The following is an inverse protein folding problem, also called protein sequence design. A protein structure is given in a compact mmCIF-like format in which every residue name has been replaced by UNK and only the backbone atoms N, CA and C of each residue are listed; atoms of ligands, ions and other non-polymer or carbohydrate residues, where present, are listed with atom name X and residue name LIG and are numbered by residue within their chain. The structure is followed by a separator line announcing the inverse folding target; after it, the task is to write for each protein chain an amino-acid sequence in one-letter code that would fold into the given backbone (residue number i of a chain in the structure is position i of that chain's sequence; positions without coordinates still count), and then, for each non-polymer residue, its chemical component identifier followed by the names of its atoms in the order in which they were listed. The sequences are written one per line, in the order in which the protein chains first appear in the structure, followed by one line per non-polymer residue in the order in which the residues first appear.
data_IF_412158639120
#
_entry.id   IF_412158639120
#
_cell.length_a   1.000
_cell.length_b   1.000
_cell.length_c   1.000
_cell.angle_alpha   90.00
_cell.angle_beta   90.00
_cell.angle_gamma   90.00
#
_symmetry.space_group_name_H-M   'P 1'
#
loop_
_entity.id
_entity.type
_entity.pdbx_description
1 polymer ?
#
# COMPACT_ATOMS: atom_id res chain seq x y z
N UNK A 1 -43.00 -10.70 41.15
CA UNK A 1 -43.12 -10.82 39.84
C UNK A 1 -43.57 -12.14 39.30
N UNK A 2 -44.77 -11.88 38.51
CA UNK A 2 -44.92 -12.68 37.60
C UNK A 2 -44.40 -13.24 36.49
N UNK A 3 -44.68 -14.52 36.20
CA UNK A 3 -44.00 -15.10 35.02
C UNK A 3 -44.40 -14.32 33.79
N UNK A 4 -45.06 -13.87 33.55
CA UNK A 4 -45.53 -12.61 32.63
C UNK A 4 -44.70 -11.33 32.64
N UNK A 5 -44.71 -10.92 33.73
CA UNK A 5 -43.47 -9.64 33.49
C UNK A 5 -42.14 -10.17 33.50
N UNK A 6 -41.49 -11.04 33.49
CA UNK A 6 -40.54 -11.58 33.84
C UNK A 6 -39.84 -12.41 32.26
N UNK A 7 -41.35 -12.78 31.31
CA UNK A 7 -41.09 -12.87 30.12
C UNK A 7 -41.06 -11.86 29.48
N UNK A 8 -41.89 -10.67 30.10
CA UNK A 8 -41.36 -9.32 29.25
C UNK A 8 -40.42 -8.90 29.51
N UNK A 9 -39.45 -8.64 30.43
CA UNK A 9 -38.63 -8.16 30.60
C UNK A 9 -37.34 -9.23 29.89
N UNK A 10 -37.53 -10.09 29.82
CA UNK A 10 -36.70 -11.14 29.27
C UNK A 10 -36.97 -10.85 27.43
N UNK A 11 -37.99 -10.43 26.78
CA UNK A 11 -38.06 -10.05 25.85
C UNK A 11 -37.23 -8.85 25.38
N UNK A 12 -37.73 -8.15 26.25
CA UNK A 12 -37.42 -6.51 26.35
C UNK A 12 -35.51 -6.39 26.26
N UNK A 13 -34.82 -6.74 27.44
CA UNK A 13 -33.82 -7.37 27.21
C UNK A 13 -32.99 -7.63 26.14
N UNK A 14 -33.62 -8.67 25.71
CA UNK A 14 -33.29 -9.55 24.41
C UNK A 14 -33.23 -8.65 23.19
N UNK A 15 -34.55 -8.17 22.96
CA UNK A 15 -34.65 -6.86 21.56
C UNK A 15 -33.46 -5.91 21.76
N UNK A 16 -32.72 -5.46 22.99
CA UNK A 16 -31.85 -4.83 23.29
C UNK A 16 -30.60 -5.17 23.44
N UNK A 17 -30.61 -6.06 23.17
CA UNK A 17 -29.05 -7.23 23.14
C UNK A 17 -28.82 -8.08 21.78
N UNK A 18 -29.77 -8.65 21.13
CA UNK A 18 -29.81 -8.79 19.93
C UNK A 18 -30.25 -8.17 18.68
N UNK A 19 -29.45 -7.75 17.82
CA UNK A 19 -30.05 -7.34 16.36
C UNK A 19 -30.68 -8.29 16.08
N UNK A 20 -31.33 -8.14 14.98
CA UNK A 20 -32.30 -8.84 13.88
C UNK A 20 -31.83 -8.86 12.58
N UNK A 21 -30.24 -8.32 12.92
CA UNK A 21 -29.25 -8.82 11.31
C UNK A 21 -28.40 -10.05 11.44
N UNK A 22 -28.51 -10.67 10.37
CA UNK A 22 -27.59 -11.92 10.30
C UNK A 22 -26.11 -11.31 10.11
N UNK A 23 -26.21 -10.30 8.98
CA UNK A 23 -24.92 -9.77 8.53
C UNK A 23 -24.00 -9.18 9.67
N UNK A 24 -24.59 -8.65 10.47
CA UNK A 24 -23.98 -8.29 12.02
C UNK A 24 -23.91 -9.90 12.66
N UNK A 25 -24.73 -10.34 13.13
CA UNK A 25 -24.87 -11.20 14.29
C UNK A 25 -24.03 -12.12 13.67
N UNK A 26 -24.34 -13.10 12.82
CA UNK A 26 -23.55 -14.07 12.46
C UNK A 26 -22.38 -14.34 10.80
N UNK A 27 -22.11 -12.75 10.66
CA UNK A 27 -21.26 -12.53 9.47
C UNK A 27 -20.04 -13.72 9.42
N UNK A 28 -19.60 -14.65 9.84
CA UNK A 28 -18.64 -15.75 9.17
C UNK A 28 -19.69 -16.41 8.78
N UNK A 29 -20.45 -17.02 9.41
CA UNK A 29 -21.59 -18.34 8.60
C UNK A 29 -21.94 -17.75 7.58
N UNK A 30 -22.15 -16.24 7.21
CA UNK A 30 -22.74 -16.34 5.82
C UNK A 30 -22.02 -15.61 5.10
N UNK A 31 -20.55 -15.62 5.52
CA UNK A 31 -19.63 -15.72 4.57
C UNK A 31 -19.22 -17.01 3.75
N UNK A 32 -19.67 -18.16 4.62
CA UNK A 32 -19.52 -19.32 4.62
C UNK A 32 -20.47 -20.12 3.55
N UNK A 33 -21.13 -19.50 4.06
CA UNK A 33 -23.12 -19.78 3.04
C UNK A 33 -22.35 -19.69 1.56
N UNK A 34 -22.29 -17.86 1.80
CA UNK A 34 -22.04 -17.66 0.42
C UNK A 34 -21.16 -18.02 -0.56
N UNK A 35 -19.88 -18.52 0.20
CA UNK A 35 -19.03 -19.17 -0.67
C UNK A 35 -19.15 -20.64 -1.30
N UNK A 36 -19.93 -21.35 -0.74
CA UNK A 36 -20.70 -22.51 -0.96
C UNK A 36 -21.77 -22.49 -1.83
N UNK A 37 -22.04 -21.40 -2.14
CA UNK A 37 -23.29 -21.19 -3.28
C UNK A 37 -22.97 -20.73 -3.93
N UNK A 38 -21.38 -19.68 -3.90
CA UNK A 38 -21.05 -19.66 -4.99
C UNK A 38 -20.31 -20.46 -6.02
N UNK A 39 -19.98 -21.25 -5.27
CA UNK A 39 -18.89 -22.83 -5.45
C UNK A 39 -19.57 -23.51 -6.15
N UNK A 40 -20.98 -23.68 -6.28
CA UNK A 40 -22.34 -24.46 -6.89
C UNK A 40 -22.45 -25.54 -5.77
N UNK A 41 -22.18 -25.74 -4.93
CA UNK A 41 -22.14 -26.81 -4.17
C UNK A 41 -23.84 -26.91 -3.09
N UNK A 42 -24.28 -25.68 -3.17
CA UNK A 42 -25.53 -25.65 -3.18
C UNK A 42 -26.71 -25.31 -4.30
N UNK A 43 -27.79 -25.55 -4.02
CA UNK A 43 -28.85 -25.13 -4.99
C UNK A 43 -29.26 -23.94 -4.75
N UNK A 44 -29.55 -23.03 -3.23
CA UNK A 44 -30.14 -22.14 -2.90
C UNK A 44 -29.25 -20.81 -2.84
N UNK A 45 -29.31 -19.84 -3.60
CA UNK A 45 -28.62 -18.13 -3.61
C UNK A 45 -28.22 -17.81 -2.36
N UNK A 46 -27.41 -17.82 -1.73
CA UNK A 46 -27.35 -17.04 -0.60
C UNK A 46 -26.80 -15.71 -1.30
N UNK A 47 -27.61 -14.34 -0.11
CA UNK A 47 -26.70 -13.30 -0.37
C UNK A 47 -25.93 -12.91 0.44
N UNK A 48 -24.65 -12.19 0.75
CA UNK A 48 -23.69 -11.95 1.33
C UNK A 48 -23.78 -10.06 1.65
N UNK A 49 -24.84 -9.59 2.10
CA UNK A 49 -24.95 -7.72 1.83
C UNK A 49 -25.24 -7.95 3.39
N UNK A 50 -25.15 -6.28 3.39
CA UNK A 50 -25.43 -5.91 4.70
C UNK A 50 -27.29 -5.19 4.46
N UNK A 51 -27.92 -5.29 5.32
CA UNK A 51 -29.45 -5.21 5.28
C UNK A 51 -29.56 -4.00 5.25
N UNK A 52 -28.58 -3.06 6.07
CA UNK A 52 -28.79 -1.66 5.94
C UNK A 52 -27.02 -0.54 6.17
N UNK A 53 -26.88 0.38 5.21
CA UNK A 53 -25.36 0.40 5.56
C UNK A 53 -25.64 1.75 6.68
N UNK A 54 -24.08 1.73 6.93
CA UNK A 54 -23.96 2.37 8.31
C UNK A 54 -23.91 4.29 7.69
N UNK A 55 -24.92 5.14 8.83
CA UNK A 55 -25.22 6.79 8.00
C UNK A 55 -23.66 7.18 8.18
N UNK A 56 -22.70 6.72 9.56
CA UNK A 56 -21.69 7.66 9.84
C UNK A 56 -20.59 7.12 10.02
N UNK A 57 -19.31 7.82 9.62
CA UNK A 57 -17.79 7.52 9.76
C UNK A 57 -17.83 6.82 11.47
N UNK A 58 -16.94 6.01 11.48
CA UNK A 58 -16.77 5.46 12.94
C UNK A 58 -16.40 6.71 13.79
N UNK A 59 -15.55 7.66 12.99
CA UNK A 59 -14.55 8.85 13.71
C UNK A 59 -15.73 9.98 14.02
N UNK A 60 -16.95 9.85 13.41
CA UNK A 60 -17.79 11.32 14.06
C UNK A 60 -18.66 11.47 15.11
N UNK A 61 -18.10 10.29 16.11
CA UNK A 61 -18.98 9.91 17.53
C UNK A 61 -18.25 10.34 18.79
N UNK A 62 -16.91 10.14 18.70
CA UNK A 62 -15.96 9.16 19.48
C UNK A 62 -14.89 10.52 19.61
N UNK A 63 -14.63 11.52 18.80
CA UNK A 63 -13.80 12.38 18.97
C UNK A 63 -14.11 13.69 20.25
N UNK A 64 -15.11 13.89 20.52
CA UNK A 64 -15.88 15.11 21.22
C UNK A 64 -16.48 14.66 22.76
N UNK A 65 -16.58 13.21 23.58
CA UNK A 65 -17.14 12.66 24.34
C UNK A 65 -15.97 12.69 25.27
N UNK A 66 -15.93 12.92 26.55
CA UNK A 66 -15.34 13.23 27.77
C UNK A 66 -15.01 11.73 28.16
N UNK A 67 -13.82 11.44 28.47
CA UNK A 67 -13.44 9.88 29.17
C UNK A 67 -14.06 10.17 30.24
N UNK A 68 -15.25 9.26 30.02
CA UNK A 68 -16.18 8.96 31.13
C UNK A 68 -15.45 7.56 32.29
N UNK A 69 -14.99 8.08 33.50
CA UNK A 69 -15.02 7.14 34.18
C UNK A 69 -16.02 5.98 33.92
N UNK A 70 -15.65 5.02 33.66
CA UNK A 70 -16.12 3.65 33.13
C UNK A 70 -18.07 4.02 33.76
N UNK A 71 -18.87 4.17 33.24
CA UNK A 71 -20.04 4.17 33.37
C UNK A 71 -20.45 3.01 32.53
N UNK A 72 -20.22 1.50 33.74
CA UNK A 72 -21.11 0.72 33.35
C UNK A 72 -22.74 0.89 33.22
N UNK A 73 -23.54 0.82 31.98
CA UNK A 73 -24.92 0.70 31.88
C UNK A 73 -25.24 -0.28 32.63
N UNK A 74 -26.44 0.09 33.44
CA UNK A 74 -27.12 -0.63 33.77
C UNK A 74 -27.07 -2.49 33.56
N UNK A 75 -26.96 -2.58 31.95
CA UNK A 75 -26.89 -3.57 31.06
C UNK A 75 -25.48 -4.17 31.51
N UNK A 76 -24.74 -3.44 31.70
CA UNK A 76 -23.17 -3.92 31.83
C UNK A 76 -22.40 -3.74 30.43
N UNK A 77 -22.85 -3.03 29.60
CA UNK A 77 -22.87 -2.01 28.25
C UNK A 77 -21.09 -1.03 29.09
N UNK A 78 -20.73 -1.23 28.51
CA UNK A 78 -18.83 -0.11 28.50
C UNK A 78 -19.13 0.18 27.07
N UNK A 79 -18.71 1.42 27.06
CA UNK A 79 -18.75 2.91 26.37
C UNK A 79 -17.20 2.42 25.65
N UNK A 80 -17.89 2.25 24.31
CA UNK A 80 -16.52 1.93 22.92
C UNK A 80 -15.10 2.96 22.96
N UNK A 81 -15.42 4.20 23.43
CA UNK A 81 -14.85 5.26 23.06
C UNK A 81 -13.43 4.86 24.44
N UNK A 82 -13.88 4.36 25.30
CA UNK A 82 -12.46 3.45 26.57
C UNK A 82 -11.99 2.49 26.17
N UNK A 83 -12.37 1.97 24.72
CA UNK A 83 -11.63 0.80 24.31
C UNK A 83 -10.41 0.97 23.02
N UNK A 84 -10.68 1.99 22.54
CA UNK A 84 -9.86 2.74 21.56
C UNK A 84 -8.85 3.70 22.26
N UNK A 85 -9.08 4.33 23.50
CA UNK A 85 -8.16 5.28 24.29
C UNK A 85 -7.65 4.83 25.55
N UNK A 86 -6.45 3.46 25.17
CA UNK A 86 -6.26 3.26 26.75
C UNK A 86 -5.88 4.29 27.72
N UNK A 87 -6.10 3.90 28.65
CA UNK A 87 -5.59 5.03 29.58
C UNK A 87 -4.54 5.08 30.28
N UNK A 88 -3.44 6.68 30.11
CA UNK A 88 -2.90 7.08 30.72
C UNK A 88 -2.04 5.87 31.98
N UNK A 89 -1.50 5.04 32.37
CA UNK A 89 -1.38 4.11 33.06
C UNK A 89 -0.67 4.89 34.59
N UNK A 90 -0.37 6.15 34.55
CA UNK A 90 0.21 7.11 35.46
C UNK A 90 0.02 8.40 34.79
N UNK A 91 -0.82 9.56 35.56
CA UNK A 91 -0.63 10.98 34.95
C UNK A 91 0.78 11.28 35.77
N UNK A 92 1.76 11.26 35.42
CA UNK A 92 2.79 12.32 36.39
C UNK A 92 2.66 13.74 35.93
N UNK A 93 2.01 13.59 37.02
CA UNK A 93 2.36 16.07 36.94
C UNK A 93 3.23 16.10 36.78
N UNK A 94 3.65 16.72 35.70
CA UNK A 94 5.30 16.95 35.52
C UNK A 94 5.75 18.13 36.96
N UNK A 95 7.07 17.84 37.62
CA UNK A 95 7.54 17.87 38.78
C UNK A 95 7.15 19.42 38.46
N UNK A 96 6.50 19.93 39.51
CA UNK A 96 5.86 21.47 39.37
C UNK A 96 7.69 22.20 39.32
N UNK A 97 8.15 23.03 38.85
CA UNK A 97 9.63 23.41 38.31
C UNK A 97 9.35 24.94 39.38
N UNK A 98 9.12 24.83 40.75
CA UNK A 98 9.99 25.58 41.53
C UNK A 98 11.13 25.84 41.28
N UNK A 99 11.63 26.72 40.74
CA UNK A 99 12.96 27.53 40.26
C UNK A 99 14.06 27.70 41.45
N UNK A 100 14.96 26.39 41.15
CA UNK A 100 16.42 27.28 41.77
C UNK A 100 17.77 26.27 41.18
N UNK A 101 18.47 26.99 40.40
CA UNK A 101 19.33 26.51 40.04
C UNK A 101 20.16 25.29 40.30
N UNK A 102 20.68 24.71 39.18
CA UNK A 102 21.87 24.36 38.97
C UNK A 102 22.47 23.02 37.87
N UNK A 103 22.89 23.42 36.56
CA UNK A 103 23.36 22.43 35.70
C UNK A 103 23.13 20.65 36.05
N UNK A 104 23.08 20.65 34.19
CA UNK A 104 22.56 19.05 33.64
C UNK A 104 21.70 18.47 34.04
N UNK A 105 20.71 18.54 32.91
CA UNK A 105 20.09 17.62 32.05
C UNK A 105 19.16 18.01 31.14
N UNK A 106 19.25 17.69 29.90
CA UNK A 106 18.62 17.49 28.69
C UNK A 106 17.44 16.37 28.66
N UNK A 107 16.51 16.36 29.81
CA UNK A 107 15.44 15.32 29.42
C UNK A 107 14.43 16.19 28.80
N UNK A 108 14.21 15.79 27.74
CA UNK A 108 13.40 16.19 26.69
C UNK A 108 12.11 15.88 27.42
N UNK A 109 11.23 16.53 27.38
CA UNK A 109 9.87 16.89 27.92
C UNK A 109 9.11 15.35 27.37
N UNK A 110 8.46 14.56 28.25
CA UNK A 110 7.95 13.76 28.28
C UNK A 110 6.47 13.58 26.91
N UNK A 111 6.32 13.65 25.53
CA UNK A 111 5.37 13.97 25.06
C UNK A 111 4.36 12.98 25.32
N UNK A 112 3.09 13.37 25.82
CA UNK A 112 1.92 12.83 26.00
C UNK A 112 1.60 11.33 24.92
N UNK A 113 1.61 10.64 25.14
CA UNK A 113 1.17 9.02 24.62
C UNK A 113 0.51 9.51 22.89
N UNK A 114 -0.17 10.12 23.19
CA UNK A 114 -1.36 10.85 22.59
C UNK A 114 -0.99 11.48 20.99
N UNK A 115 0.29 12.33 21.59
CA UNK A 115 1.62 12.63 20.60
C UNK A 115 2.46 12.35 19.97
N UNK A 116 2.22 10.22 20.43
CA UNK A 116 3.17 9.88 19.63
C UNK A 116 3.16 9.55 18.27
N UNK A 117 3.55 9.47 17.12
CA UNK A 117 3.21 9.71 15.80
C UNK A 117 3.14 8.19 15.71
N UNK A 118 3.96 7.19 16.02
CA UNK A 118 3.89 5.88 15.96
C UNK A 118 2.52 4.90 16.20
N UNK A 119 2.00 6.14 17.60
CA UNK A 119 0.63 5.55 17.90
C UNK A 119 -0.74 6.38 16.82
N UNK A 120 -0.30 7.29 16.54
CA UNK A 120 -1.20 8.46 15.19
C UNK A 120 -0.73 6.95 14.34
N UNK A 121 -0.12 6.48 14.00
CA UNK A 121 0.38 5.57 12.64
C UNK A 121 -0.83 4.36 12.83
N UNK A 122 -0.58 3.92 13.93
CA UNK A 122 -1.86 2.77 14.35
C UNK A 122 -3.41 3.35 14.20
N UNK A 123 -3.20 3.73 14.89
CA UNK A 123 -4.97 4.44 14.45
C UNK A 123 -5.67 4.90 13.44
N UNK A 124 -5.07 5.42 12.57
CA UNK A 124 -5.08 5.95 11.19
C UNK A 124 -4.65 4.64 10.59
N UNK A 125 -4.44 3.35 10.81
CA UNK A 125 -4.94 2.02 10.54
C UNK A 125 -5.53 1.22 10.58
N UNK A 126 -5.98 1.18 11.95
CA UNK A 126 -7.68 1.01 12.25
C UNK A 126 -8.46 1.87 11.38
N UNK A 127 -8.70 3.58 11.81
CA UNK A 127 -9.85 3.91 11.21
C UNK A 127 -10.03 3.81 9.52
N UNK A 128 -8.46 3.74 8.81
CA UNK A 128 -8.71 3.15 7.23
C UNK A 128 -9.05 1.62 7.20
N UNK A 129 -9.24 0.60 7.72
CA UNK A 129 -9.58 -0.54 7.76
C UNK A 129 -11.28 -0.65 7.91
N UNK A 130 -11.28 -0.07 8.92
CA UNK A 130 -12.93 0.85 9.35
C UNK A 130 -13.73 1.23 7.74
N UNK A 131 -12.67 2.26 7.59
CA UNK A 131 -13.37 2.60 6.18
C UNK A 131 -13.56 2.12 5.26
N UNK A 132 -12.31 0.74 4.38
CA UNK A 132 -12.66 -0.10 3.46
C UNK A 132 -13.47 -1.30 3.64
N UNK A 133 -14.08 -1.37 4.67
CA UNK A 133 -15.34 -2.16 5.61
C UNK A 133 -16.52 -1.68 4.72
N UNK A 134 -16.73 -0.55 5.29
CA UNK A 134 -17.43 0.53 4.76
C UNK A 134 -17.93 0.61 3.11
N UNK A 135 -16.52 0.57 2.49
CA UNK A 135 -16.32 0.40 1.10
C UNK A 135 -16.91 -0.91 0.35
N UNK A 136 -16.61 -1.65 1.31
CA UNK A 136 -16.59 -3.60 0.81
C UNK A 136 -18.08 -3.38 1.21
N UNK A 137 -19.01 -3.05 2.33
CA UNK A 137 -20.31 -3.09 2.50
C UNK A 137 -21.08 -2.55 1.24
N UNK A 138 -20.70 -1.09 0.95
CA UNK A 138 -21.43 -0.57 -0.52
C UNK A 138 -21.37 -1.20 -1.19
N UNK A 139 -20.27 -2.03 -2.16
CA UNK A 139 -19.98 -2.68 -2.69
C UNK A 139 -20.80 -3.92 -3.35
N UNK A 140 -20.96 -4.43 -1.44
CA UNK A 140 -22.28 -5.49 -1.89
C UNK A 140 -23.34 -5.23 -1.80
N UNK A 141 -23.87 -3.97 -1.06
CA UNK A 141 -25.41 -3.66 -1.51
C UNK A 141 -25.62 -3.12 -2.39
N UNK A 142 -24.74 -2.73 -3.39
CA UNK A 142 -24.49 -2.33 -4.80
C UNK A 142 -25.16 -3.32 -5.59
N UNK A 143 -24.44 -4.63 -5.70
CA UNK A 143 -24.45 -5.73 -6.14
C UNK A 143 -25.88 -6.12 -6.07
N UNK A 144 -26.32 -6.13 -4.86
CA UNK A 144 -26.97 -7.55 -4.61
C UNK A 144 -28.57 -6.31 -4.90
N UNK A 145 -28.85 -4.93 -4.17
CA UNK A 145 -29.94 -4.68 -4.47
C UNK A 145 -30.17 -3.29 -5.50
N UNK A 146 -31.56 -3.26 -5.70
CA UNK A 146 -31.83 -2.52 -6.88
C UNK A 146 -32.64 -1.22 -6.19
N UNK A 147 -31.80 -0.06 -6.74
CA UNK A 147 -31.83 1.32 -6.02
C UNK A 147 -32.60 2.24 -6.97
N UNK A 148 -33.41 2.87 -6.51
CA UNK A 148 -34.34 4.09 -7.11
C UNK A 148 -33.40 4.66 -8.12
N UNK A 149 -31.84 5.56 -7.53
CA UNK A 149 -31.06 6.24 -8.08
C UNK A 149 -30.11 5.59 -8.75
N UNK A 150 -30.31 3.96 -9.09
CA UNK A 150 -29.29 3.41 -9.68
C UNK A 150 -28.05 3.20 -9.08
N UNK A 151 -27.98 3.38 -7.62
CA UNK A 151 -26.62 3.84 -6.88
C UNK A 151 -26.08 4.96 -6.78
N UNK A 152 -26.30 5.64 -7.86
CA UNK A 152 -25.39 7.10 -7.74
C UNK A 152 -24.52 7.84 -6.57
N UNK A 153 -25.48 8.03 -5.60
CA UNK A 153 -25.26 8.06 -4.15
C UNK A 153 -24.33 7.78 -3.36
N UNK A 154 -24.15 6.00 -3.76
CA UNK A 154 -23.52 5.26 -3.04
C UNK A 154 -22.08 5.50 -3.68
N UNK A 155 -22.25 5.19 -5.32
CA UNK A 155 -20.65 5.67 -5.51
C UNK A 155 -20.13 6.20 -5.46
N UNK A 156 -20.73 7.43 -5.41
CA UNK A 156 -20.11 8.61 -5.41
C UNK A 156 -19.53 8.74 -4.03
N UNK A 157 -20.43 8.45 -2.65
CA UNK A 157 -20.09 8.49 -1.35
C UNK A 157 -19.08 6.79 -1.20
N UNK A 158 -18.55 6.16 -2.11
CA UNK A 158 -17.23 4.92 -2.01
C UNK A 158 -16.37 5.84 -2.71
N UNK A 159 -16.47 6.82 -3.86
CA UNK A 159 -15.05 7.27 -4.33
C UNK A 159 -15.03 8.42 -3.10
N UNK A 160 -15.32 9.19 -2.65
CA UNK A 160 -15.52 9.92 -1.50
C UNK A 160 -14.55 9.27 -0.14
N UNK A 161 -14.93 8.16 0.26
CA UNK A 161 -14.16 7.34 1.12
C UNK A 161 -13.20 7.27 0.60
N UNK A 162 -12.86 6.46 -0.58
CA UNK A 162 -11.76 5.94 -1.11
C UNK A 162 -10.38 7.71 -1.15
N UNK A 163 -11.00 8.60 -1.55
CA UNK A 163 -10.11 10.00 -1.83
C UNK A 163 -9.82 10.47 -0.37
N UNK A 164 -10.50 10.40 0.63
CA UNK A 164 -10.49 10.39 2.03
C UNK A 164 -9.47 9.80 2.33
N UNK A 165 -9.60 8.49 2.43
CA UNK A 165 -8.01 7.85 2.77
C UNK A 165 -6.32 8.34 2.32
N UNK A 166 -6.73 8.67 0.99
CA UNK A 166 -5.73 9.02 0.27
C UNK A 166 -5.34 10.29 1.41
N UNK A 167 -5.93 11.37 1.28
CA UNK A 167 -5.62 12.53 2.57
C UNK A 167 -5.43 11.82 3.43
N UNK A 168 -5.91 11.19 4.16
CA UNK A 168 -5.43 10.82 5.49
C UNK A 168 -4.02 9.93 5.80
N UNK A 169 -3.87 9.17 4.69
CA UNK A 169 -2.33 9.36 4.81
C UNK A 169 -1.92 10.21 3.68
N UNK A 170 -1.27 11.49 3.69
CA UNK A 170 -1.39 12.39 2.74
C UNK A 170 -0.29 12.63 1.60
N UNK A 171 -1.36 11.53 0.78
CA UNK A 171 -0.76 11.59 -0.66
C UNK A 171 -1.52 12.72 -1.48
N UNK A 172 -0.48 13.29 -2.33
CA UNK A 172 -0.71 14.29 -2.82
C UNK A 172 -0.31 14.00 -4.02
N UNK A 173 -1.10 14.35 -5.19
CA UNK A 173 -0.94 14.49 -6.35
C UNK A 173 0.17 15.50 -7.32
N UNK A 174 1.48 15.30 -7.33
CA UNK A 174 2.24 15.94 -7.89
C UNK A 174 1.96 16.37 -9.12
N UNK A 175 1.40 15.77 -10.28
CA UNK A 175 0.55 16.20 -11.49
C UNK A 175 0.13 16.93 -11.41
N UNK A 176 -1.16 17.01 -10.20
CA UNK A 176 -2.54 17.83 -10.06
C UNK A 176 -1.90 19.52 -10.72
N UNK A 177 -3.07 20.16 -10.59
CA UNK A 177 -3.54 21.37 -11.12
C UNK A 177 -2.83 22.36 -9.56
N UNK A 178 -2.70 21.97 -8.62
CA UNK A 178 -2.55 22.87 -7.20
C UNK A 178 -1.43 22.29 -7.06
N UNK A 179 -0.10 22.84 -7.57
CA UNK A 179 1.61 22.42 -7.69
C UNK A 179 1.92 23.14 -6.32
N UNK A 180 1.33 22.56 -5.18
CA UNK A 180 1.86 22.90 -3.81
C UNK A 180 3.39 22.12 -3.84
N UNK A 181 4.55 23.15 -3.95
CA UNK A 181 5.94 23.09 -3.64
C UNK A 181 6.23 21.55 -3.03
N UNK A 182 7.02 20.63 -3.54
CA UNK A 182 8.01 19.77 -3.30
C UNK A 182 7.83 20.15 -1.66
N UNK A 183 7.32 19.39 -1.04
CA UNK A 183 8.24 19.34 0.95
C UNK A 183 7.34 18.00 1.42
N UNK A 184 7.71 17.31 0.99
CA UNK A 184 8.87 16.26 0.98
C UNK A 184 8.74 15.54 2.29
N UNK A 185 7.68 15.26 2.74
CA UNK A 185 8.04 13.95 3.79
C UNK A 185 6.46 13.04 3.61
N UNK A 186 6.41 12.66 3.03
CA UNK A 186 5.89 11.28 2.87
C UNK A 186 5.64 10.51 4.20
N UNK A 187 5.99 11.33 5.37
CA UNK A 187 5.99 10.39 6.86
C UNK A 187 5.22 9.60 7.43
N UNK A 188 4.10 10.28 7.08
CA UNK A 188 2.26 9.88 7.52
C UNK A 188 2.70 8.31 7.12
N UNK A 189 2.70 8.22 5.56
CA UNK A 189 2.28 7.24 4.99
C UNK A 189 3.58 6.39 5.01
N UNK A 190 4.98 6.89 5.51
CA UNK A 190 5.99 6.01 5.89
C UNK A 190 6.08 4.86 7.23
N UNK A 191 5.35 5.89 8.21
CA UNK A 191 4.99 5.54 9.17
C UNK A 191 4.04 4.19 9.64
N UNK A 192 2.70 4.61 8.59
CA UNK A 192 1.64 3.44 8.36
C UNK A 192 2.18 2.35 7.63
N UNK A 193 3.37 2.46 7.12
CA UNK A 193 3.87 1.10 6.22
C UNK A 193 5.05 0.63 6.95
N UNK A 194 5.68 1.28 7.49
CA UNK A 194 6.82 0.84 8.99
C UNK A 194 6.27 -0.60 9.18
N UNK A 195 4.92 -0.75 9.40
CA UNK A 195 3.86 -1.58 10.59
C UNK A 195 3.60 -2.53 9.41
N UNK A 196 3.52 -3.50 9.71
CA UNK A 196 2.60 -5.15 8.99
C UNK A 196 1.37 -4.64 8.61
N UNK A 197 0.30 -4.21 9.36
CA UNK A 197 -0.67 -4.00 9.18
C UNK A 197 -1.35 -2.47 8.13
N UNK A 198 -0.08 -1.73 8.25
CA UNK A 198 -0.17 -0.58 7.61
C UNK A 198 -0.14 -1.38 6.07
N UNK A 199 1.04 -1.91 5.95
CA UNK A 199 0.94 -2.75 4.34
C UNK A 199 0.00 -4.03 4.16
N UNK A 200 -0.43 -4.37 5.39
CA UNK A 200 -2.01 -4.97 4.97
C UNK A 200 -3.01 -4.20 4.36
N UNK A 201 -3.61 -2.65 5.14
CA UNK A 201 -4.27 -1.38 4.44
C UNK A 201 -4.29 -1.44 3.18
N UNK A 202 -2.58 -0.75 2.79
CA UNK A 202 -2.61 -0.45 1.20
C UNK A 202 -2.85 -1.92 0.32
N UNK A 203 -2.39 -2.73 0.39
CA UNK A 203 -3.00 -3.95 -0.39
C UNK A 203 -4.48 -3.73 -0.35
N UNK A 204 -5.82 -3.74 0.57
CA UNK A 204 -6.66 -3.82 0.30
C UNK A 204 -7.28 -2.95 0.09
N UNK A 205 -6.80 -1.66 0.07
CA UNK A 205 -6.49 -0.37 -0.85
C UNK A 205 -6.68 -0.63 -2.31
N UNK A 206 -5.49 -0.84 -2.59
CA UNK A 206 -5.13 -0.89 -3.89
C UNK A 206 -6.25 -1.57 -4.50
N UNK A 207 -6.73 -3.14 -4.20
CA UNK A 207 -7.35 -3.95 -4.80
C UNK A 207 -8.87 -3.27 -4.74
N UNK A 208 -9.56 -2.21 -4.09
CA UNK A 208 -10.74 -1.51 -4.06
C UNK A 208 -10.81 -0.27 -5.30
N UNK A 209 -9.30 0.00 -5.42
CA UNK A 209 -8.97 1.39 -6.18
C UNK A 209 -9.40 1.09 -7.85
N UNK A 210 -10.45 1.64 -8.09
CA UNK A 210 -10.78 1.57 -10.24
C UNK A 210 -9.06 2.06 -10.99
N UNK A 211 -8.85 1.58 -11.82
CA UNK A 211 -8.39 2.50 -12.99
C UNK A 211 -8.75 4.05 -12.70
N UNK A 212 -7.98 4.48 -12.09
CA UNK A 212 -8.20 6.38 -12.18
C UNK A 212 -6.72 7.00 -11.41
N UNK A 213 -6.81 8.43 -11.49
CA UNK A 213 -5.89 9.17 -10.88
C UNK A 213 -5.32 8.86 -9.88
N UNK A 214 -6.54 8.40 -8.71
CA UNK A 214 -6.46 7.91 -7.53
C UNK A 214 -5.41 6.47 -7.42
N UNK A 215 -5.35 6.14 -8.48
CA UNK A 215 -4.87 4.63 -8.59
C UNK A 215 -3.13 5.15 -8.71
N UNK A 216 -2.72 5.71 -9.39
CA UNK A 216 -1.90 7.03 -10.49
C UNK A 216 -1.21 7.52 -8.77
N UNK A 217 -1.83 8.80 -8.19
CA UNK A 217 -0.96 8.52 -7.15
C UNK A 217 -0.60 8.27 -5.91
N UNK A 218 -1.48 7.04 -5.48
CA UNK A 218 -1.04 6.01 -4.57
C UNK A 218 0.45 5.07 -5.19
N UNK A 219 0.20 4.50 -6.65
CA UNK A 219 1.00 4.03 -7.19
C UNK A 219 2.49 4.95 -7.58
N UNK A 220 2.21 5.97 -7.73
CA UNK A 220 3.72 7.19 -7.29
C UNK A 220 4.42 7.48 -6.07
N UNK A 221 3.43 7.40 -5.20
CA UNK A 221 3.60 7.51 -3.91
C UNK A 221 4.78 5.61 -3.70
N UNK A 222 3.80 4.90 -3.70
CA UNK A 222 4.75 3.50 -3.65
C UNK A 222 6.09 3.44 -4.27
N UNK A 223 6.44 4.05 -5.15
CA UNK A 223 7.48 3.73 -6.20
C UNK A 223 8.44 5.17 -6.39
N UNK A 224 8.30 6.28 -5.43
CA UNK A 224 8.89 6.54 -4.56
C UNK A 224 9.01 6.18 -3.27
N UNK A 225 8.61 4.96 -2.84
CA UNK A 225 9.67 4.59 -1.91
C UNK A 225 10.00 2.85 -1.96
N UNK A 226 10.35 2.69 -2.85
CA UNK A 226 10.66 0.71 -3.60
C UNK A 226 11.54 0.49 -2.52
N UNK A 227 12.63 1.87 -1.98
CA UNK A 227 13.64 1.29 -1.50
C UNK A 227 13.38 0.89 0.33
N UNK A 228 12.46 2.01 0.87
CA UNK A 228 12.01 1.58 2.73
C UNK A 228 11.27 0.49 2.07
N UNK A 229 10.19 0.15 1.05
CA UNK A 229 8.86 -0.42 1.10
C UNK A 229 9.85 -2.25 0.68
N UNK A 230 11.11 -2.18 -0.21
CA UNK A 230 11.16 -3.57 -1.13
C UNK A 230 12.75 -3.81 -0.36
N UNK A 231 13.69 -2.67 0.57
CA UNK A 231 14.91 -2.79 0.74
C UNK A 231 15.32 -3.97 1.64
N UNK A 232 14.74 -4.31 2.80
CA UNK A 232 14.74 -5.34 3.66
C UNK A 232 13.36 -6.33 3.83
N UNK A 233 13.61 -8.19 3.71
CA UNK A 233 12.63 -8.55 3.42
C UNK A 233 12.35 -9.21 5.00
N UNK A 234 13.36 -8.72 6.03
CA UNK A 234 13.39 -9.10 7.32
C UNK A 234 11.61 -8.55 8.19
N UNK A 235 11.94 -7.28 7.51
CA UNK A 235 10.47 -6.83 7.87
C UNK A 235 8.80 -7.05 7.48
N UNK A 236 8.30 -7.52 8.13
CA UNK A 236 6.59 -8.10 7.78
C UNK A 236 6.93 -8.93 6.36
N UNK A 237 7.86 -9.51 6.46
CA UNK A 237 7.99 -10.81 4.53
C UNK A 237 6.50 -11.37 4.07
N UNK A 238 5.78 -12.00 4.68
CA UNK A 238 4.59 -12.04 3.83
C UNK A 238 3.63 -11.33 3.77
N UNK A 239 3.48 -9.45 4.56
CA UNK A 239 2.94 -8.63 3.89
C UNK A 239 3.46 -7.63 3.00
N UNK A 240 4.85 -7.69 2.96
CA UNK A 240 4.99 -7.61 1.73
C UNK A 240 5.27 -7.96 0.56
N UNK A 241 5.50 -9.69 0.76
CA UNK A 241 5.10 -10.16 -0.38
C UNK A 241 3.75 -10.19 -1.34
N UNK A 242 2.71 -10.06 -0.41
CA UNK A 242 1.63 -9.47 -0.69
C UNK A 242 1.18 -8.02 -1.21
N UNK A 243 1.92 -7.46 -0.77
CA UNK A 243 2.04 -6.19 -1.23
C UNK A 243 3.03 -5.91 -2.85
N UNK A 244 4.06 -6.85 -2.92
CA UNK A 244 4.56 -7.09 -4.32
C UNK A 244 3.43 -7.21 -5.47
N UNK A 245 2.90 -8.23 -4.75
CA UNK A 245 1.49 -9.11 -6.38
C UNK A 245 0.46 -7.85 -6.50
N UNK A 246 0.13 -6.96 -4.84
CA UNK A 246 -0.95 -6.71 -5.30
C UNK A 246 -0.62 -5.51 -6.30
N UNK A 247 0.23 -4.31 -6.26
CA UNK A 247 1.20 -3.78 -6.83
C UNK A 247 1.50 -4.03 -8.19
N UNK A 248 1.90 -5.11 -8.31
CA UNK A 248 1.84 -5.79 -9.50
C UNK A 248 0.61 -6.10 -10.47
N UNK A 249 0.07 -6.36 -9.70
CA UNK A 249 -1.69 -6.45 -10.60
C UNK A 249 -1.84 -5.45 -10.65
N UNK A 250 -2.41 -4.36 -9.75
CA UNK A 250 -2.42 -3.37 -10.17
C UNK A 250 -1.49 -1.89 -11.52
N UNK A 251 -0.83 -2.37 -11.59
CA UNK A 251 0.39 -2.12 -12.84
C UNK A 251 -0.36 -2.45 -13.46
N UNK A 252 -0.84 -4.43 -13.80
CA UNK A 252 -1.84 -4.59 -14.94
C UNK A 252 -3.11 -3.76 -15.41
N UNK A 253 -3.58 -2.56 -14.79
CA UNK A 253 -4.82 -1.47 -14.99
C UNK A 253 -4.40 -0.65 -15.06
N UNK A 254 -3.26 0.02 -15.04
CA UNK A 254 -3.15 1.10 -15.23
C UNK A 254 -2.38 1.82 -17.15
N UNK A 255 -2.55 2.59 -17.36
CA UNK A 255 -3.09 3.10 -19.03
C UNK A 255 -1.35 3.75 -19.03
N UNK A 256 -0.81 4.33 -20.10
CA UNK A 256 0.53 4.60 -20.43
C UNK A 256 1.21 5.60 -19.78
N UNK A 257 0.52 6.31 -19.43
CA UNK A 257 0.35 8.01 -18.68
C UNK A 257 0.41 7.93 -17.54
N UNK A 258 0.01 6.91 -16.86
CA UNK A 258 0.37 6.67 -15.10
C UNK A 258 1.51 5.81 -14.98
N UNK A 259 1.29 4.64 -15.83
CA UNK A 259 2.90 4.02 -15.86
C UNK A 259 4.37 4.96 -16.03
N UNK A 260 4.01 5.92 -16.84
CA UNK A 260 5.31 7.22 -17.07
C UNK A 260 5.48 7.54 -15.73
N UNK A 261 4.52 7.99 -15.29
CA UNK A 261 4.08 8.78 -13.65
C UNK A 261 4.91 8.28 -12.68
N UNK A 262 4.63 6.60 -12.61
CA UNK A 262 5.73 6.03 -11.77
C UNK A 262 6.76 5.57 -11.90
N UNK A 263 7.22 5.92 -13.43
CA UNK A 263 8.71 5.15 -13.60
C UNK A 263 9.42 6.75 -13.25
N UNK A 264 9.05 8.20 -13.42
CA UNK A 264 9.09 9.36 -12.92
C UNK A 264 9.69 9.46 -11.55
N UNK A 265 8.72 8.91 -10.92
CA UNK A 265 8.73 9.32 -9.42
C UNK A 265 9.65 8.12 -8.82
N UNK A 266 9.98 6.94 -9.36
CA UNK A 266 11.23 6.13 -9.12
C UNK A 266 12.77 7.22 -9.09
N UNK A 267 13.11 7.82 -10.16
CA UNK A 267 13.97 8.62 -11.18
C UNK A 267 14.05 9.59 -9.73
N UNK A 268 12.84 10.57 -9.61
CA UNK A 268 12.85 11.89 -8.41
C UNK A 268 12.98 11.14 -7.01
N UNK A 269 13.03 9.91 -7.02
CA UNK A 269 13.38 9.83 -5.15
C UNK A 269 14.48 10.02 -4.74
N UNK A 270 14.67 10.45 -3.60
CA UNK A 270 16.13 10.69 -2.93
C UNK A 270 16.87 9.29 -2.30
N UNK A 271 15.86 8.26 -2.60
CA UNK A 271 16.61 7.03 -2.30
C UNK A 271 16.27 6.40 -3.23
N UNK A 272 17.36 5.91 -4.06
CA UNK A 272 17.17 4.37 -5.58
C UNK A 272 16.76 3.19 -4.49
N UNK A 273 16.25 2.37 -5.57
CA UNK A 273 15.05 1.46 -5.28
C UNK A 273 16.58 0.00 -5.18
N UNK A 274 16.39 -0.91 -4.29
CA UNK A 274 17.62 -2.00 -4.57
C UNK A 274 17.00 -2.94 -5.81
N UNK A 275 17.86 -2.47 -6.82
CA UNK A 275 17.58 -3.19 -8.23
C UNK A 275 18.12 -4.73 -8.15
N UNK A 276 17.95 -5.90 -7.23
CA UNK A 276 18.25 -7.07 -7.40
C UNK A 276 17.83 -7.94 -7.99
N UNK A 277 18.58 -8.76 -8.78
CA UNK A 277 17.73 -10.26 -9.41
C UNK A 277 16.41 -10.58 -8.78
N UNK A 278 15.28 -11.29 -9.72
CA UNK A 278 14.65 -12.00 -9.08
C UNK A 278 14.90 -12.97 -8.42
N UNK A 279 15.59 -13.84 -8.66
CA UNK A 279 16.43 -14.87 -7.22
C UNK A 279 17.04 -14.67 -6.21
N UNK A 280 17.08 -13.18 -6.35
CA UNK A 280 18.04 -12.51 -4.59
C UNK A 280 16.91 -12.87 -2.96
N UNK A 281 18.02 -13.96 -2.41
CA UNK A 281 17.17 -14.07 -1.06
C UNK A 281 16.97 -12.81 -0.44
N UNK A 282 17.55 -11.30 -0.59
CA UNK A 282 18.38 -10.44 0.12
C UNK A 282 16.46 -9.01 -0.41
N UNK A 283 15.87 -9.78 -1.20
CA UNK A 283 14.36 -8.79 -1.47
C UNK A 283 14.54 -8.53 -2.95
N UNK A 284 13.37 -8.90 -3.41
CA UNK A 284 13.58 -8.41 -4.96
C UNK A 284 12.57 -7.80 -5.55
N UNK A 285 11.48 -7.33 -4.48
CA UNK A 285 10.51 -6.78 -4.60
C UNK A 285 10.05 -5.81 -5.11
N UNK A 286 11.33 -4.51 -5.18
CA UNK A 286 11.20 -3.37 -6.32
C UNK A 286 11.63 -3.57 -7.51
N UNK A 287 12.19 -4.70 -7.80
CA UNK A 287 12.87 -5.19 -9.22
C UNK A 287 11.39 -6.12 -9.92
N UNK A 288 10.65 -6.63 -9.10
CA UNK A 288 9.38 -7.61 -9.27
C UNK A 288 8.60 -6.25 -9.71
N UNK A 289 7.92 -5.25 -9.39
CA UNK A 289 7.22 -4.04 -9.89
C UNK A 289 7.78 -3.43 -10.39
N UNK A 290 9.13 -3.39 -10.97
CA UNK A 290 9.53 -2.48 -12.13
C UNK A 290 9.77 -3.42 -13.44
N UNK A 291 9.89 -4.57 -13.32
CA UNK A 291 9.91 -5.54 -14.12
C UNK A 291 8.31 -5.22 -15.01
N UNK A 292 7.48 -5.41 -13.58
CA UNK A 292 5.43 -5.60 -14.46
C UNK A 292 5.54 -3.96 -14.62
N UNK A 293 5.99 -3.41 -14.86
CA UNK A 293 5.66 -1.96 -15.44
C UNK A 293 6.27 -1.65 -16.87
N UNK A 294 7.60 -2.05 -17.16
CA UNK A 294 8.48 -2.36 -18.15
C UNK A 294 7.52 -3.68 -19.35
N UNK A 295 7.12 -4.51 -18.40
CA UNK A 295 6.27 -5.09 -19.28
C UNK A 295 4.95 -4.57 -19.86
N UNK A 296 4.26 -4.06 -19.29
CA UNK A 296 2.88 -3.58 -19.33
C UNK A 296 3.06 -2.91 -20.14
N UNK A 297 4.08 -1.79 -19.68
CA UNK A 297 4.47 -0.70 -21.16
C UNK A 297 4.86 -1.14 -22.20
N UNK A 298 5.13 -2.35 -22.53
CA UNK A 298 5.65 -2.93 -23.59
C UNK A 298 4.53 -3.21 -24.53
N UNK A 299 3.80 -4.65 -23.81
CA UNK A 299 2.13 -4.73 -24.09
C UNK A 299 1.41 -3.31 -24.61
N UNK A 300 1.02 -2.39 -23.97
CA UNK A 300 0.64 -1.19 -24.44
C UNK A 300 1.13 -0.39 -25.37
N UNK A 301 2.48 -0.12 -25.64
CA UNK A 301 3.08 0.49 -27.02
C UNK A 301 3.08 -0.70 -28.35
N UNK A 302 2.64 -2.17 -27.59
CA UNK A 302 2.66 -3.02 -28.95
C UNK A 302 1.18 -2.94 -29.57
N UNK A 303 0.56 -2.71 -28.71
CA UNK A 303 -1.55 -2.71 -28.96
C UNK A 303 -1.58 -1.46 -29.49
N UNK A 304 -0.98 -0.40 -28.82
CA UNK A 304 -1.45 1.27 -29.35
C UNK A 304 -0.79 1.94 -30.74
N UNK A 305 -0.15 0.74 -31.73
CA UNK A 305 0.31 0.46 -32.77
C UNK A 305 -0.49 0.70 -33.76
N UNK A 306 -1.85 0.13 -33.35
CA UNK A 306 -3.19 0.84 -34.24
C UNK A 306 -4.03 1.65 -33.95
N UNK A 307 -3.69 2.50 -33.01
CA UNK A 307 -4.31 3.67 -32.94
C UNK A 307 -4.03 4.99 -32.84
N UNK A 308 -4.13 5.92 -33.69
CA UNK A 308 -3.05 6.90 -34.34
C UNK A 308 -3.46 8.33 -33.55
N UNK A 309 -4.08 8.30 -31.96
CA UNK A 309 -4.81 9.55 -31.59
C UNK A 309 -3.73 10.42 -30.86
N UNK A 310 -3.73 11.53 -31.32
CA UNK A 310 -2.75 12.39 -30.32
C UNK A 310 -2.57 12.59 -29.05
N UNK A 311 -3.45 11.94 -28.17
CA UNK A 311 -3.35 11.37 -26.51
C UNK A 311 -2.45 10.43 -26.51
N UNK A 312 -2.42 9.50 -27.58
CA UNK A 312 -1.28 8.25 -27.34
C UNK A 312 -0.20 9.11 -27.68
N UNK A 313 0.13 9.86 -28.97
CA UNK A 313 1.91 10.43 -29.04
C UNK A 313 1.98 11.29 -27.53
N UNK A 314 1.32 11.54 -26.87
CA UNK A 314 1.90 12.35 -25.55
C UNK A 314 2.41 11.91 -24.40
N UNK A 315 1.73 10.62 -24.36
CA UNK A 315 1.58 9.05 -23.79
C UNK A 315 3.37 8.55 -23.78
N UNK A 316 3.29 8.69 -25.32
CA UNK A 316 4.25 7.57 -25.88
C UNK A 316 6.28 8.96 -25.60
N UNK A 317 5.76 10.08 -25.47
CA UNK A 317 6.52 10.73 -25.61
C UNK A 317 6.85 10.94 -23.77
N UNK A 318 5.96 11.08 -23.02
CA UNK A 318 6.39 11.04 -21.65
C UNK A 318 6.87 9.58 -20.72
N UNK A 319 6.10 8.43 -21.80
CA UNK A 319 6.97 7.36 -21.44
C UNK A 319 8.53 7.44 -22.10
N UNK A 320 8.71 7.43 -23.13
CA UNK A 320 10.13 7.29 -23.49
C UNK A 320 11.22 7.86 -22.34
N UNK A 321 10.39 9.43 -22.19
CA UNK A 321 11.46 10.94 -21.21
C UNK A 321 11.73 9.87 -20.12
N UNK A 322 10.95 9.33 -19.44
CA UNK A 322 10.71 8.31 -17.58
C UNK A 322 11.42 7.46 -18.13
N UNK A 323 11.32 6.39 -18.93
CA UNK A 323 11.93 5.51 -19.30
C UNK A 323 13.53 5.63 -19.56
N UNK A 324 14.14 6.57 -20.34
CA UNK A 324 15.36 7.45 -20.74
C UNK A 324 16.28 7.76 -19.43
N UNK A 325 15.40 8.63 -18.00
CA UNK A 325 16.09 8.70 -17.03
C UNK A 325 15.90 7.28 -16.09
N UNK A 326 15.39 6.60 -16.15
CA UNK A 326 15.10 5.23 -15.07
C UNK A 326 16.26 4.69 -16.14
N UNK A 327 16.56 4.53 -16.99
CA UNK A 327 17.39 3.47 -18.07
C UNK A 327 18.35 3.88 -17.60
N UNK A 328 19.06 5.06 -17.16
CA UNK A 328 20.33 5.91 -16.79
C UNK A 328 20.42 5.52 -15.09
N UNK A 329 19.81 5.61 -14.73
CA UNK A 329 19.66 4.80 -13.15
C UNK A 329 20.14 3.29 -13.20
N UNK A 330 19.49 2.82 -13.94
CA UNK A 330 19.68 1.28 -13.91
C UNK A 330 21.07 1.32 -14.75
N UNK A 331 21.34 1.55 -15.77
CA UNK A 331 22.98 1.04 -16.44
C UNK A 331 23.77 1.76 -15.31
N UNK A 332 23.42 2.73 -15.23
CA UNK A 332 24.83 3.22 -13.31
C UNK A 332 24.38 2.61 -12.22
N UNK A 333 23.62 1.79 -12.09
CA UNK A 333 23.55 0.77 -10.79
C UNK A 333 24.57 -0.59 -10.91
N UNK A 334 24.06 -0.68 -12.57
CA UNK A 334 24.95 -2.32 -13.18
C UNK A 334 26.38 -2.05 -13.33
N UNK A 335 26.87 -0.94 -13.98
CA UNK A 335 28.02 -0.73 -13.56
C UNK A 335 28.66 -0.65 -12.45
N UNK A 336 27.96 0.02 -11.48
CA UNK A 336 29.48 0.39 -10.34
C UNK A 336 28.56 -0.89 -9.69
N UNK A 337 27.89 -1.74 -10.17
CA UNK A 337 27.76 -3.04 -9.37
C UNK A 337 29.31 -3.68 -10.08
N UNK A 338 29.41 -3.95 -11.17
CA UNK A 338 29.94 -4.50 -12.22
C UNK A 338 31.52 -4.60 -11.69
N UNK A 339 31.46 -3.24 -11.59
CA UNK A 339 33.31 -2.58 -11.29
C UNK A 339 33.43 -3.17 -9.39
N UNK A 340 32.37 -2.88 -8.70
CA UNK A 340 32.69 -3.57 -7.22
C UNK A 340 33.42 -5.35 -7.02
N UNK A 341 32.47 -5.59 -8.30
CA UNK A 341 32.50 -7.50 -8.31
C UNK A 341 34.14 -7.51 -8.63
N UNK A 342 34.48 -7.06 -9.86
CA UNK A 342 35.81 -7.04 -10.32
C UNK A 342 36.94 -6.45 -9.35
N UNK A 343 36.62 -5.54 -8.38
CA UNK A 343 37.59 -5.19 -7.30
C UNK A 343 37.24 -6.05 -6.35
N UNK A 344 36.36 -6.68 -5.89
CA UNK A 344 36.75 -7.45 -4.79
C UNK A 344 37.08 -8.96 -5.30
N UNK A 345 38.13 -9.35 -5.77
CA UNK A 345 38.87 -10.33 -6.06
C UNK A 345 37.88 -11.83 -6.00
N UNK A 346 36.76 -11.93 -6.51
CA UNK A 346 35.70 -12.83 -6.38
C UNK A 346 36.52 -14.06 -6.83
N UNK A 347 36.57 -15.28 -6.24
CA UNK A 347 36.63 -16.71 -6.98
C UNK A 347 36.11 -17.01 -8.15
N UNK A 348 35.06 -16.38 -8.18
CA UNK A 348 34.29 -16.88 -9.91
C UNK A 348 33.58 -15.36 -9.52
N UNK A 349 34.14 -14.63 -10.27
CA UNK A 349 33.03 -13.51 -11.46
C UNK A 349 31.88 -13.70 -11.95
N UNK A 350 31.32 -14.79 -12.49
CA UNK A 350 30.48 -15.03 -13.32
C UNK A 350 29.42 -15.41 -12.65
N UNK A 351 29.67 -16.13 -11.23
CA UNK A 351 28.29 -16.40 -10.49
C UNK A 351 28.22 -15.26 -9.70
N UNK A 352 29.10 -14.72 -9.07
CA UNK A 352 28.89 -13.39 -8.43
C UNK A 352 27.67 -12.22 -9.38
N UNK A 353 28.33 -12.02 -10.83
CA UNK A 353 27.60 -11.23 -11.78
C UNK A 353 25.96 -11.75 -11.97
N UNK A 354 25.72 -12.74 -11.94
CA UNK A 354 24.45 -13.77 -11.86
C UNK A 354 23.62 -13.35 -11.10
N UNK A 355 24.44 -12.88 -9.85
CA UNK A 355 23.75 -13.47 -8.29
C UNK A 355 23.53 -11.22 -8.38
N UNK A 356 24.33 -10.74 -8.74
CA UNK A 356 24.09 -9.42 -8.43
C UNK A 356 23.87 -8.40 -9.13
N UNK A 357 23.63 -8.89 -10.80
CA UNK A 357 22.91 -8.32 -12.27
C UNK A 357 21.53 -8.27 -12.11
N UNK A 358 20.83 -6.63 -11.86
CA UNK A 358 19.27 -7.42 -12.54
C UNK A 358 19.00 -7.75 -14.28
N UNK A 359 19.29 -9.34 -14.37
CA UNK A 359 18.84 -9.53 -15.83
C UNK A 359 17.98 -9.49 -16.11
N UNK A 360 16.86 -9.80 -15.27
CA UNK A 360 15.26 -9.91 -15.43
C UNK A 360 14.85 -8.54 -15.76
N UNK A 361 15.89 -7.00 -14.65
CA UNK A 361 14.75 -6.11 -15.20
C UNK A 361 15.53 -5.42 -16.67
N UNK A 362 16.85 -5.74 -17.05
CA UNK A 362 17.87 -5.51 -18.08
C UNK A 362 16.94 -6.24 -19.34
N UNK A 363 16.52 -7.49 -19.31
CA UNK A 363 15.53 -8.17 -20.46
C UNK A 363 14.34 -7.23 -20.99
N UNK A 364 13.53 -7.22 -19.53
CA UNK A 364 12.67 -6.12 -19.89
C UNK A 364 12.73 -4.69 -19.94
N UNK A 365 14.07 -4.01 -20.09
CA UNK A 365 13.99 -2.56 -20.47
C UNK A 365 14.27 -3.05 -22.48
N UNK A 366 14.70 -3.76 -23.15
CA UNK A 366 14.83 -4.48 -23.91
C UNK A 366 13.82 -3.44 -25.33
N UNK A 367 12.79 -3.77 -25.24
CA UNK A 367 11.43 -3.23 -25.92
C UNK A 367 11.72 -1.77 -25.96
N UNK A 368 11.89 -0.81 -24.96
CA UNK A 368 12.19 0.29 -24.93
C UNK A 368 13.31 1.36 -25.10
N UNK A 369 14.44 0.54 -25.07
CA UNK A 369 15.17 0.84 -25.71
C UNK A 369 15.42 1.85 -27.53
N UNK A 370 16.35 2.65 -27.56
CA UNK A 370 16.83 3.71 -28.76
C UNK A 370 18.71 2.77 -28.67
N UNK A 371 18.70 3.15 -30.14
CA UNK A 371 20.18 1.99 -30.61
C UNK A 371 20.89 2.74 -30.04
N UNK A 372 21.03 3.78 -29.02
CA UNK A 372 22.11 4.35 -28.07
C UNK A 372 22.09 3.24 -26.82
N UNK A 373 21.11 3.25 -26.32
CA UNK A 373 21.12 2.06 -25.29
C UNK A 373 21.04 0.78 -25.46
N UNK A 374 20.79 0.16 -26.86
CA UNK A 374 20.79 -0.67 -27.42
C UNK A 374 22.90 -1.53 -26.96
N UNK A 375 23.19 -0.16 -28.03
CA UNK A 375 24.91 -0.28 -27.30
C UNK A 375 25.41 -0.39 -26.33
N UNK A 376 25.05 0.47 -25.45
CA UNK A 376 25.36 0.54 -23.96
C UNK A 376 24.86 -1.05 -23.20
N UNK A 377 23.55 -1.27 -23.60
CA UNK A 377 23.59 -2.86 -22.84
C UNK A 377 24.50 -3.89 -23.71
N UNK A 378 24.90 -4.14 -24.97
CA UNK A 378 25.46 -4.58 -26.01
C UNK A 378 27.32 -4.64 -24.65
N UNK A 379 27.62 -3.47 -25.05
CA UNK A 379 28.70 -3.55 -24.50
C UNK A 379 29.09 -3.39 -23.40
N UNK A 380 28.42 -3.37 -21.81
CA UNK A 380 28.23 -4.19 -20.88
C UNK A 380 27.92 -5.72 -20.70
N UNK A 381 27.35 -6.21 -21.53
CA UNK A 381 27.09 -7.62 -21.95
C UNK A 381 28.40 -8.09 -22.85
N UNK A 382 29.51 -7.40 -23.08
CA UNK A 382 30.77 -7.87 -23.56
C UNK A 382 31.85 -7.48 -22.37
N UNK A 383 31.13 -6.51 -21.68
CA UNK A 383 32.43 -6.73 -20.16
C UNK A 383 32.28 -7.86 -19.24
N UNK A 384 30.67 -8.06 -19.23
CA UNK A 384 30.44 -9.43 -18.61
C UNK A 384 31.54 -10.47 -18.90
N UNK A 385 31.18 -10.72 -20.45
CA UNK A 385 32.07 -11.84 -20.88
C UNK A 385 33.65 -11.84 -20.53
N UNK A 386 34.29 -11.09 -21.11
CA UNK A 386 35.85 -11.07 -20.80
C UNK A 386 35.91 -11.51 -19.16
N UNK A 387 35.01 -11.27 -18.16
CA UNK A 387 35.53 -11.35 -16.69
C UNK A 387 35.26 -12.93 -16.77
N UNK A 388 34.62 -13.38 -17.88
CA UNK A 388 34.62 -15.07 -17.69
C UNK A 388 35.39 -15.61 -18.50
N UNK A 389 36.06 -15.39 -19.64
CA UNK A 389 37.50 -15.87 -19.42
C UNK A 389 38.74 -15.71 -18.96
N UNK A 390 38.96 -14.75 -18.02
CA UNK A 390 40.01 -14.61 -17.07
C UNK A 390 39.92 -15.64 -15.95
N UNK A 391 38.18 -15.96 -15.48
CA UNK A 391 38.35 -16.73 -14.21
C UNK A 391 38.82 -18.28 -14.48
N UNK A 392 38.03 -18.30 -16.13
CA UNK A 392 38.77 -19.90 -16.44
C UNK A 392 40.26 -20.42 -16.85
N UNK A 393 41.23 -19.06 -16.82
CA UNK A 393 42.23 -19.01 -16.89
C UNK A 393 43.12 -19.37 -15.66
N UNK A 394 42.22 -19.33 -14.11
CA UNK A 394 42.98 -19.56 -13.25
C UNK A 394 42.48 -20.97 -12.51
N UNK A 395 41.95 -22.31 -13.24
CA UNK A 395 41.91 -23.25 -12.68
C UNK A 395 42.60 -24.47 -13.45
N UNK A 396 43.83 -23.72 -14.45
CA UNK A 396 44.54 -24.93 -15.22
C UNK A 396 46.28 -24.25 -15.19
N UNK A 397 46.55 -24.42 -13.82
CA UNK A 397 48.13 -24.19 -12.82
C UNK A 397 47.80 -25.08 -11.78
#
# INVERSE_FOLDING_TARGET
MSTDELDGILRVQLAATYSNDPYVDDYYHQGCLFKKSSSGATKIRHHFCPTHLRDLPPGARVNSEPHAFLQVDALGRVPFSSIRRPRPLLEVDPPNSSTTNSEQNNVAPEKPLEQEPMLAARVAIEDGLCLLLDVDDIDRFLKFNQLPDGGTHLRRRRQELLEGLATSLQLVDPLGKNGQTVGNDDMVFLRVLALPKGRKLLSRYLQLLPASDLLRVVCMAIFRHLRFLFGDISRAAEATSNLVRTVSSCVRRMDLGSLSACLAAVVCSSEQPPLRPLSSSAGNGASVVLVSVLEQGAELLSDSLHDASNYNVTNRALWKASFDEFFGLLIKYCVNKYDGIMQSSSLDPAEAIKRELPMELLRASIPHTNEYQKKMLYDLSQRSLVGQEKGNAGQAE
#
